data_IF_361094726784
#
_entry.id   IF_361094726784
#
_cell.length_a   1.000
_cell.length_b   1.000
_cell.length_c   1.000
_cell.angle_alpha   90.00
_cell.angle_beta   90.00
_cell.angle_gamma   90.00
#
_symmetry.space_group_name_H-M   'P 1'
#
loop_
_entity.id
_entity.type
_entity.pdbx_description
1 polymer ?
#
# COMPACT_ATOMS: atom_id res chain seq x y z
N UNK A 1 3.38 -7.19 5.34
CA UNK A 1 2.83 -8.27 5.47
C UNK A 1 1.29 -8.82 5.02
N UNK A 2 1.52 -10.65 5.01
CA UNK A 2 1.14 -10.98 4.13
C UNK A 2 0.49 -12.22 4.65
N UNK A 3 -0.56 -13.05 4.63
CA UNK A 3 -1.28 -14.47 4.83
C UNK A 3 0.08 -15.41 4.06
N UNK A 4 0.34 -16.27 4.38
CA UNK A 4 0.54 -17.71 3.66
C UNK A 4 0.25 -17.96 2.21
N UNK A 5 1.32 -18.54 1.16
CA UNK A 5 0.72 -18.17 -0.38
C UNK A 5 0.05 -19.62 -0.26
N UNK A 6 0.35 -21.43 0.03
CA UNK A 6 -0.50 -22.46 -0.65
C UNK A 6 -0.61 -22.80 0.81
N UNK A 7 -1.02 -22.82 1.59
CA UNK A 7 -1.97 -23.42 3.11
C UNK A 7 -1.73 -22.95 4.42
N UNK A 8 -2.66 -23.20 5.27
CA UNK A 8 -3.26 -22.73 6.83
C UNK A 8 -2.57 -24.46 7.27
N UNK A 9 -1.82 -24.16 8.28
CA UNK A 9 -1.77 -25.40 9.45
C UNK A 9 -3.16 -25.84 10.10
N UNK A 10 -3.88 -24.84 10.61
CA UNK A 10 -5.40 -25.61 11.05
C UNK A 10 -6.17 -24.13 10.55
N UNK A 11 -7.77 -25.07 10.92
CA UNK A 11 -8.55 -23.95 10.35
C UNK A 11 -8.60 -22.46 11.24
N UNK A 12 -7.78 -22.88 12.88
CA UNK A 12 -7.75 -21.47 13.63
C UNK A 12 -6.70 -21.04 13.43
N UNK A 13 -5.59 -21.20 12.68
CA UNK A 13 -4.85 -20.23 12.00
C UNK A 13 -4.93 -19.81 10.44
N UNK A 14 -6.01 -19.89 10.22
CA UNK A 14 -7.02 -19.67 8.97
C UNK A 14 -7.59 -18.57 9.16
N UNK A 15 -8.51 -18.17 10.80
CA UNK A 15 -9.42 -17.27 11.09
C UNK A 15 -8.60 -15.98 11.34
N UNK A 16 -7.23 -15.61 11.67
CA UNK A 16 -6.64 -15.23 11.88
C UNK A 16 -6.02 -14.54 10.15
N UNK A 17 -6.62 -14.92 9.45
CA UNK A 17 -6.35 -14.24 7.67
C UNK A 17 -7.52 -14.12 6.76
N UNK A 18 -8.37 -12.94 7.29
CA UNK A 18 -10.13 -13.15 7.20
C UNK A 18 -9.97 -12.97 5.34
N UNK A 19 -8.94 -12.37 4.72
CA UNK A 19 -8.83 -12.05 3.17
C UNK A 19 -8.14 -13.78 2.59
N UNK A 20 -8.19 -14.74 3.21
CA UNK A 20 -7.39 -15.41 2.88
C UNK A 20 -5.88 -15.78 2.39
N UNK A 21 -5.47 -16.86 1.61
CA UNK A 21 -4.24 -17.19 1.73
C UNK A 21 -3.49 -16.07 0.15
N UNK A 22 -2.75 -15.99 0.51
CA UNK A 22 -1.64 -14.95 -0.23
C UNK A 22 -1.93 -13.46 0.17
N UNK A 23 -2.98 -13.36 0.59
CA UNK A 23 -3.72 -11.84 0.56
C UNK A 23 -3.06 -11.18 1.67
N UNK A 24 -3.05 -9.48 1.83
CA UNK A 24 -2.75 -8.42 2.50
C UNK A 24 -3.14 -8.61 4.22
N UNK A 25 -2.56 -9.09 5.08
CA UNK A 25 -2.98 -8.33 6.25
C UNK A 25 -3.09 -6.71 6.78
N UNK A 26 -4.35 -6.95 7.73
CA UNK A 26 -4.63 -5.26 8.53
C UNK A 26 -3.09 -5.18 8.42
N UNK A 27 -2.04 -5.66 9.19
CA UNK A 27 -0.90 -5.07 9.31
C UNK A 27 0.01 -4.50 8.36
N UNK A 28 -0.09 -5.84 7.16
CA UNK A 28 0.61 -5.35 6.17
C UNK A 28 -0.05 -4.22 5.68
N UNK A 29 -1.51 -3.73 5.60
CA UNK A 29 -1.78 -2.22 5.38
C UNK A 29 -0.95 -0.92 6.05
N UNK A 30 -1.31 -1.25 7.87
CA UNK A 30 -0.70 -0.07 8.36
C UNK A 30 0.63 0.02 8.41
N UNK A 31 1.31 -1.24 7.71
CA UNK A 31 3.12 -1.35 7.67
C UNK A 31 3.53 -0.65 6.23
N UNK A 32 2.33 -0.53 5.31
CA UNK A 32 2.83 0.14 3.97
C UNK A 32 2.27 1.70 4.25
N UNK A 33 0.97 2.01 4.86
CA UNK A 33 0.87 3.39 5.48
C UNK A 33 2.26 4.09 5.99
N UNK A 34 2.80 3.18 6.74
CA UNK A 34 3.98 4.05 7.82
C UNK A 34 4.96 3.89 6.97
N UNK A 35 4.93 3.80 6.23
CA UNK A 35 6.46 3.30 5.29
C UNK A 35 6.44 4.68 4.21
N UNK A 36 4.90 4.77 3.38
CA UNK A 36 4.60 6.02 2.96
C UNK A 36 4.45 7.14 3.89
N UNK A 37 4.83 6.92 5.04
CA UNK A 37 4.92 8.69 5.91
C UNK A 37 6.36 8.83 6.09
N UNK A 38 7.11 7.67 6.37
CA UNK A 38 8.62 7.74 6.32
C UNK A 38 9.30 7.96 5.10
N UNK A 39 8.59 7.44 4.13
CA UNK A 39 9.55 8.42 2.62
C UNK A 39 8.80 9.69 2.40
N UNK A 40 7.93 9.92 2.87
CA UNK A 40 7.35 11.86 2.26
C UNK A 40 8.00 12.25 3.15
N UNK A 41 8.40 11.94 4.48
CA UNK A 41 9.10 12.52 5.71
C UNK A 41 10.24 12.74 4.78
N UNK A 42 11.40 11.82 4.82
CA UNK A 42 12.42 11.68 3.61
C UNK A 42 12.64 12.35 2.71
N UNK A 43 11.67 12.52 1.83
CA UNK A 43 11.84 13.12 0.65
C UNK A 43 11.48 14.53 0.91
N UNK A 44 10.96 14.90 1.78
CA UNK A 44 10.59 16.27 1.67
C UNK A 44 11.95 17.17 2.58
N UNK A 45 12.49 16.52 3.08
CA UNK A 45 13.61 16.61 4.08
C UNK A 45 15.01 17.63 3.15
N UNK A 46 14.91 16.04 1.98
CA UNK A 46 15.58 16.50 0.72
C UNK A 46 15.83 17.57 0.08
N UNK A 47 14.37 17.77 -0.30
CA UNK A 47 13.77 18.87 -0.97
C UNK A 47 13.35 17.80 -2.23
N UNK A 48 13.42 16.80 -2.42
CA UNK A 48 13.04 16.04 -3.43
C UNK A 48 11.63 15.82 -3.72
N UNK A 49 10.46 16.48 -2.72
CA UNK A 49 9.35 16.65 -2.40
C UNK A 49 9.07 17.39 -2.20
N UNK A 50 7.76 18.10 -2.71
CA UNK A 50 7.06 19.30 -1.94
C UNK A 50 6.44 19.19 -0.87
N UNK A 51 5.67 20.09 0.22
CA UNK A 51 4.32 19.50 1.01
C UNK A 51 2.99 19.70 0.34
N UNK A 52 2.73 20.61 -1.07
CA UNK A 52 1.71 20.17 -1.70
C UNK A 52 1.94 19.82 -2.96
N UNK A 53 2.63 18.48 -3.22
CA UNK A 53 2.97 17.43 -4.28
C UNK A 53 1.33 17.71 -4.99
N UNK A 54 1.73 17.12 -6.31
CA UNK A 54 0.84 17.32 -7.02
C UNK A 54 0.53 15.72 -7.44
N UNK A 55 -0.53 15.22 -7.93
CA UNK A 55 -0.64 13.78 -8.38
C UNK A 55 0.32 13.12 -9.40
N UNK A 56 0.58 14.42 -10.35
CA UNK A 56 1.11 14.02 -11.77
C UNK A 56 2.55 14.21 -11.66
N UNK A 57 3.21 14.72 -10.48
CA UNK A 57 4.48 14.97 -9.92
C UNK A 57 5.60 13.03 -9.54
N UNK A 58 4.19 12.23 -9.54
CA UNK A 58 4.39 11.13 -8.88
C UNK A 58 3.61 9.89 -9.53
N UNK A 59 4.91 9.17 -10.25
CA UNK A 59 4.58 7.64 -10.98
C UNK A 59 4.22 6.47 -10.06
N UNK A 60 3.26 5.89 -9.82
CA UNK A 60 3.20 4.59 -9.40
C UNK A 60 2.36 3.63 -10.04
N UNK A 61 3.46 2.56 -10.05
CA UNK A 61 3.33 1.46 -10.89
C UNK A 61 3.20 0.05 -9.57
N UNK A 62 2.38 -0.77 -9.68
CA UNK A 62 2.35 -1.90 -9.46
C UNK A 62 2.25 -3.02 -10.06
N UNK A 63 2.27 -4.25 -9.85
CA UNK A 63 1.76 -5.69 -10.42
C UNK A 63 0.55 -5.96 -10.30
N UNK A 64 -0.61 -6.11 -10.77
CA UNK A 64 -1.99 -6.17 -11.04
C UNK A 64 -2.37 -7.03 -10.08
N UNK A 65 -1.19 -7.90 -9.17
CA UNK A 65 -1.80 -9.10 -7.92
C UNK A 65 -2.60 -7.78 -6.46
N UNK A 66 -3.63 -8.50 -5.98
CA UNK A 66 -4.67 -7.64 -5.40
C UNK A 66 -3.83 -7.47 -4.21
N UNK A 67 -2.97 -8.22 -3.39
CA UNK A 67 -2.58 -7.74 -2.14
C UNK A 67 -1.33 -6.53 -2.78
N UNK A 68 -0.55 -6.54 -4.23
CA UNK A 68 0.50 -5.28 -4.31
C UNK A 68 -0.38 -4.56 -4.71
N UNK A 69 -1.59 -4.19 -4.78
CA UNK A 69 -2.29 -3.03 -5.54
C UNK A 69 -2.92 -2.54 -3.85
N UNK A 70 -3.30 -3.31 -2.92
CA UNK A 70 -3.59 -2.71 -1.98
C UNK A 70 -2.61 -2.25 -0.54
N UNK A 71 -1.40 -2.67 -0.83
CA UNK A 71 -0.10 -2.12 -0.20
C UNK A 71 0.09 -1.01 -1.26
N UNK A 72 0.02 -0.88 -2.45
CA UNK A 72 0.83 0.41 -3.45
C UNK A 72 -0.65 1.54 -3.10
N UNK A 73 -1.89 1.67 -2.77
CA UNK A 73 -2.82 2.21 -2.69
C UNK A 73 -2.45 2.89 -1.24
N UNK A 74 -2.36 1.81 0.20
CA UNK A 74 -1.98 2.38 1.24
C UNK A 74 -0.52 3.19 1.63
N UNK A 75 0.20 2.79 0.93
CA UNK A 75 1.48 3.36 0.56
C UNK A 75 1.44 5.00 -0.20
N UNK A 76 0.69 4.61 -0.94
CA UNK A 76 1.04 6.30 -1.71
C UNK A 76 -0.53 7.51 -1.17
N UNK A 77 -1.36 6.79 -0.67
CA UNK A 77 -2.18 7.90 -0.29
C UNK A 77 -1.26 8.17 1.36
N UNK A 78 -0.43 7.85 2.00
CA UNK A 78 0.75 8.08 2.80
C UNK A 78 1.22 9.50 2.61
N UNK A 79 2.10 8.28 1.36
CA UNK A 79 3.10 9.03 0.67
C UNK A 79 2.86 10.96 0.23
N UNK A 80 1.48 11.24 -0.37
CA UNK A 80 0.87 12.05 -0.74
C UNK A 80 0.48 12.86 0.14
N UNK A 81 0.64 12.14 1.24
CA UNK A 81 -0.12 13.77 2.47
C UNK A 81 -1.82 13.42 2.64
N UNK A 82 -2.46 12.49 1.41
CA UNK A 82 -3.94 12.14 1.44
C UNK A 82 -4.14 11.29 2.92
N UNK A 83 -5.38 12.07 3.50
CA UNK A 83 -6.32 11.18 4.26
C UNK A 83 -6.54 9.94 3.65
N UNK A 84 -6.69 8.60 4.49
CA UNK A 84 -6.93 7.44 4.14
C UNK A 84 -8.75 7.07 4.05
N UNK A 85 -9.32 8.17 4.24
CA UNK A 85 -10.92 8.56 4.16
C UNK A 85 -11.39 8.99 2.42
N UNK A 86 -9.80 9.53 2.27
CA UNK A 86 -9.66 10.44 0.71
C UNK A 86 -10.77 9.34 -0.50
N UNK A 87 -12.05 9.90 -0.82
CA UNK A 87 -11.89 9.58 -2.10
C UNK A 87 -11.64 9.44 -3.64
N UNK A 88 -10.49 10.40 -3.55
CA UNK A 88 -9.51 10.91 -4.90
C UNK A 88 -8.62 10.22 -4.19
N UNK A 89 -8.30 8.21 -5.21
CA UNK A 89 -7.56 8.12 -5.17
C UNK A 89 -6.31 8.07 -5.78
N UNK A 90 -4.77 7.69 -5.86
CA UNK A 90 -3.94 8.11 -6.39
C UNK A 90 -3.89 7.08 -7.58
N UNK A 91 -3.33 7.27 -8.76
CA UNK A 91 -3.67 6.80 -10.23
C UNK A 91 -2.79 5.60 -9.82
N UNK A 92 -2.70 4.37 -9.61
CA UNK A 92 -1.94 3.43 -9.68
C UNK A 92 -1.81 2.31 -11.26
N UNK A 93 -0.74 2.27 -12.27
CA UNK A 93 -0.74 1.86 -13.46
C UNK A 93 -0.44 0.49 -12.98
N UNK A 94 -0.51 -0.51 -13.63
CA UNK A 94 -0.20 -1.83 -13.83
C UNK A 94 0.02 -2.04 -15.06
N UNK A 95 0.94 -3.41 -15.21
CA UNK A 95 0.88 -3.98 -16.66
C UNK A 95 -0.59 -4.70 -17.11
N UNK A 96 -1.33 -4.50 -18.47
CA UNK A 96 -1.97 -5.41 -18.53
C UNK A 96 -1.70 -6.49 -18.21
N UNK A 97 -2.20 -7.38 -18.26
CA UNK A 97 -1.94 -9.37 -18.32
C UNK A 97 -2.02 -9.70 -19.14
#
# INVERSE_FOLDING_TARGET
DRAPIHKFTSAHSAALFPRGLGELTNDGLRHASQQGLAFRQHYLEQRLLKERTKPSEVHIRSSPIKRVLMSATSFSLSFLGKPLNTTNLPLIYTTAS
#
